data_IF_730980147774
#
_entry.id   IF_730980147774
#
_cell.length_a   1.000
_cell.length_b   1.000
_cell.length_c   1.000
_cell.angle_alpha   90.00
_cell.angle_beta   90.00
_cell.angle_gamma   90.00
#
_symmetry.space_group_name_H-M   'P 1'
#
loop_
_entity.id
_entity.type
_entity.pdbx_description
1 polymer ?
#
# COMPACT_ATOMS: atom_id res chain seq x y z
N UNK A 1 -18.67 -41.70 44.11
CA UNK A 1 -17.18 -41.58 43.80
C UNK A 1 -17.73 -42.72 42.72
N UNK A 2 -17.53 -42.26 41.01
CA UNK A 2 -17.48 -43.25 40.05
C UNK A 2 -16.58 -41.99 38.71
N UNK A 3 -15.54 -41.97 38.46
CA UNK A 3 -14.84 -41.40 37.15
C UNK A 3 -15.32 -42.45 36.40
N UNK A 4 -16.17 -41.51 35.38
CA UNK A 4 -16.22 -42.33 33.84
C UNK A 4 -15.14 -41.81 33.16
N UNK A 5 -13.88 -42.54 32.48
CA UNK A 5 -12.90 -42.56 31.93
C UNK A 5 -13.36 -42.45 30.90
N UNK A 6 -13.19 -40.99 29.86
CA UNK A 6 -13.71 -41.37 28.79
C UNK A 6 -12.39 -41.95 27.30
N UNK A 7 -12.62 -43.18 27.35
CA UNK A 7 -11.68 -44.24 26.47
C UNK A 7 -12.12 -43.06 25.05
N UNK A 8 -10.73 -42.74 24.96
CA UNK A 8 -10.13 -42.04 23.27
C UNK A 8 -9.89 -43.68 22.37
N UNK A 9 -10.96 -44.04 21.66
CA UNK A 9 -11.14 -44.99 20.56
C UNK A 9 -10.21 -44.31 20.14
N UNK A 10 -9.03 -45.22 19.94
CA UNK A 10 -7.88 -45.33 19.40
C UNK A 10 -7.97 -46.02 17.96
N UNK A 11 -9.37 -45.62 16.51
CA UNK A 11 -9.42 -45.97 15.56
C UNK A 11 -8.05 -46.12 14.69
N UNK A 12 -7.70 -47.86 14.97
CA UNK A 12 -6.62 -48.33 14.84
C UNK A 12 -7.06 -48.70 12.72
N UNK A 13 -6.92 -47.75 11.90
CA UNK A 13 -7.42 -48.16 10.43
C UNK A 13 -7.16 -46.76 9.55
N UNK A 14 -6.97 -45.43 10.42
CA UNK A 14 -6.85 -44.48 9.06
C UNK A 14 -4.98 -44.25 8.76
N UNK A 15 -4.68 -45.82 8.24
CA UNK A 15 -3.47 -46.15 8.15
C UNK A 15 -2.46 -45.12 6.24
N UNK A 16 -1.33 -44.42 7.68
CA UNK A 16 -0.23 -43.71 5.97
C UNK A 16 -0.28 -42.93 5.52
N UNK A 17 -1.86 -42.91 4.79
CA UNK A 17 -2.01 -42.35 3.11
C UNK A 17 -2.57 -40.68 4.41
N UNK A 18 -3.49 -40.57 5.22
CA UNK A 18 -3.47 -39.27 5.82
C UNK A 18 -2.65 -38.29 6.51
N UNK A 19 -1.40 -39.49 7.39
CA UNK A 19 -0.37 -39.18 7.59
C UNK A 19 0.69 -38.34 6.58
N UNK A 20 1.35 -38.77 5.69
CA UNK A 20 1.65 -38.36 4.63
C UNK A 20 0.90 -37.17 3.80
N UNK A 21 -0.21 -36.96 4.08
CA UNK A 21 -0.86 -36.09 2.99
C UNK A 21 -0.85 -34.74 4.05
N UNK A 22 -1.06 -34.93 5.54
CA UNK A 22 -0.51 -34.38 6.77
C UNK A 22 0.23 -33.51 6.26
N UNK A 23 1.57 -34.25 6.44
CA UNK A 23 3.19 -33.89 6.42
C UNK A 23 3.65 -33.03 4.94
N UNK A 24 2.81 -33.51 4.39
CA UNK A 24 2.59 -32.36 3.00
C UNK A 24 2.30 -31.10 2.84
N UNK A 25 1.14 -31.37 3.90
CA UNK A 25 0.39 -29.68 3.61
C UNK A 25 1.30 -29.16 4.47
N UNK A 26 1.71 -29.40 5.34
CA UNK A 26 2.56 -28.74 6.62
C UNK A 26 4.24 -27.92 5.45
N UNK A 27 4.58 -29.09 5.00
CA UNK A 27 5.82 -28.63 4.13
C UNK A 27 5.11 -27.65 3.22
N UNK A 28 4.00 -27.59 2.78
CA UNK A 28 3.33 -26.73 1.68
C UNK A 28 3.60 -25.27 2.45
N UNK A 29 2.93 -25.17 3.46
CA UNK A 29 2.96 -24.15 4.50
C UNK A 29 4.09 -23.25 5.11
N UNK A 30 4.95 -24.31 5.11
CA UNK A 30 5.92 -23.87 5.50
C UNK A 30 6.80 -22.97 4.10
N UNK A 31 6.88 -23.52 3.09
CA UNK A 31 7.27 -22.83 2.13
C UNK A 31 6.88 -21.40 1.74
N UNK A 32 5.17 -21.33 1.85
CA UNK A 32 4.78 -20.72 1.98
C UNK A 32 4.86 -19.13 2.47
N UNK A 33 5.25 -19.72 3.85
CA UNK A 33 5.59 -18.75 4.57
C UNK A 33 7.02 -18.12 4.44
N UNK A 34 7.79 -19.15 4.22
CA UNK A 34 9.17 -18.56 3.90
C UNK A 34 9.15 -17.65 2.46
N UNK A 35 7.95 -17.93 1.18
CA UNK A 35 7.79 -17.35 0.23
C UNK A 35 7.56 -15.58 1.05
N UNK A 36 6.54 -16.04 1.66
CA UNK A 36 5.85 -14.82 2.21
C UNK A 36 7.10 -13.54 3.35
N UNK A 37 7.83 -14.23 3.67
CA UNK A 37 8.55 -13.35 4.98
C UNK A 37 9.78 -12.74 3.33
N UNK A 38 10.05 -13.32 2.27
CA UNK A 38 10.95 -13.11 1.40
C UNK A 38 10.29 -11.99 0.46
N UNK A 39 8.72 -11.84 0.10
CA UNK A 39 7.70 -11.13 -0.57
C UNK A 39 8.03 -9.67 0.59
N UNK A 40 7.71 -9.78 1.63
CA UNK A 40 7.80 -8.57 2.74
C UNK A 40 8.98 -8.21 2.53
N UNK A 41 10.21 -8.72 2.24
CA UNK A 41 11.15 -7.98 2.39
C UNK A 41 11.98 -7.33 1.15
N UNK A 42 11.24 -7.77 0.32
CA UNK A 42 11.62 -7.38 -1.15
C UNK A 42 10.59 -5.89 -1.47
N UNK A 43 9.51 -5.98 -0.72
CA UNK A 43 8.66 -5.09 -0.47
C UNK A 43 9.30 -3.61 0.14
N UNK A 44 9.37 -4.18 1.71
CA UNK A 44 10.21 -2.98 2.18
C UNK A 44 11.65 -2.59 1.59
N UNK A 45 12.44 -3.34 0.74
CA UNK A 45 13.43 -2.71 0.56
C UNK A 45 13.13 -1.83 -0.90
N UNK A 46 12.10 -2.51 -1.44
CA UNK A 46 11.45 -1.37 -2.92
C UNK A 46 11.07 0.04 -2.32
N UNK A 47 10.36 0.22 -0.95
CA UNK A 47 9.35 1.16 -0.47
C UNK A 47 10.69 2.16 -0.52
N UNK A 48 12.28 1.78 0.82
CA UNK A 48 13.46 2.36 1.34
C UNK A 48 14.01 2.77 -0.47
N UNK A 49 13.83 2.26 -1.48
CA UNK A 49 14.65 2.74 -2.55
C UNK A 49 13.60 3.93 -3.03
N UNK A 50 12.36 3.50 -2.80
CA UNK A 50 11.24 4.73 -3.15
C UNK A 50 11.70 5.90 -2.26
N UNK A 51 11.69 5.68 -1.14
CA UNK A 51 11.95 6.99 0.02
C UNK A 51 13.11 7.68 -0.52
N UNK A 52 14.07 7.09 -0.88
CA UNK A 52 15.39 7.89 -1.33
C UNK A 52 15.37 8.43 -1.84
N UNK A 53 15.29 7.61 -3.49
CA UNK A 53 15.73 7.60 -4.39
C UNK A 53 14.82 8.97 -5.42
N UNK A 54 13.43 8.18 -5.09
CA UNK A 54 11.74 9.00 -5.80
C UNK A 54 11.26 10.19 -5.27
N UNK A 55 10.98 9.81 -3.86
CA UNK A 55 10.52 11.03 -3.54
C UNK A 55 11.02 12.12 -3.40
N UNK A 56 12.13 12.26 -3.33
CA UNK A 56 13.00 13.62 -3.07
C UNK A 56 12.70 14.37 -4.61
N UNK A 57 12.71 13.62 -5.32
CA UNK A 57 12.45 14.42 -6.98
C UNK A 57 10.44 14.36 -6.72
N UNK A 58 10.13 13.43 -6.75
CA UNK A 58 8.44 14.00 -6.60
C UNK A 58 8.05 14.88 -5.95
N UNK A 59 8.87 15.10 -4.42
CA UNK A 59 8.44 16.70 -3.67
C UNK A 59 9.14 17.63 -4.65
N UNK A 60 10.10 17.96 -4.44
CA UNK A 60 10.52 18.86 -5.99
C UNK A 60 9.77 19.11 -6.64
N UNK A 61 9.49 18.47 -7.45
CA UNK A 61 8.34 18.50 -8.69
C UNK A 61 7.49 19.15 -8.26
N UNK A 62 6.92 18.78 -6.95
CA UNK A 62 5.36 19.53 -6.52
C UNK A 62 5.60 21.06 -5.91
N UNK A 63 6.82 20.96 -5.40
CA UNK A 63 6.97 22.47 -4.62
C UNK A 63 7.12 23.37 -5.98
N UNK A 64 7.97 22.72 -7.11
CA UNK A 64 8.36 23.62 -8.48
C UNK A 64 6.86 24.01 -9.08
N UNK A 65 5.98 22.98 -8.99
CA UNK A 65 4.78 23.32 -9.86
C UNK A 65 3.90 24.34 -8.83
N UNK A 66 4.20 24.36 -7.83
CA UNK A 66 2.90 25.11 -6.71
C UNK A 66 3.86 26.24 -7.23
N UNK A 67 5.56 26.84 -6.94
CA UNK A 67 5.50 27.73 -7.61
C UNK A 67 5.38 28.66 -8.13
N UNK A 68 5.35 27.81 -10.01
CA UNK A 68 5.06 28.64 -10.97
C UNK A 68 3.51 28.43 -11.35
N UNK A 69 2.27 28.27 -10.59
CA UNK A 69 1.46 28.55 -10.15
C UNK A 69 1.18 29.92 -9.44
N UNK A 70 1.60 30.18 -8.67
CA UNK A 70 2.09 31.27 -7.75
C UNK A 70 2.39 32.38 -8.46
N UNK A 71 3.41 32.21 -9.32
CA UNK A 71 4.21 32.87 -9.91
C UNK A 71 3.03 33.56 -11.46
N UNK A 72 2.31 32.57 -11.95
CA UNK A 72 1.11 32.77 -12.94
C UNK A 72 0.23 33.56 -12.49
N UNK A 73 -0.25 33.06 -11.36
CA UNK A 73 -1.40 34.00 -10.63
C UNK A 73 -0.59 35.61 -9.90
N UNK A 74 0.83 35.78 -9.94
CA UNK A 74 0.52 37.08 -9.43
C UNK A 74 0.69 38.00 -10.96
N UNK A 75 0.90 37.37 -12.03
CA UNK A 75 0.91 38.60 -13.22
C UNK A 75 -1.12 38.93 -13.18
N UNK A 76 -1.78 38.13 -12.40
CA UNK A 76 -3.37 38.47 -12.31
C UNK A 76 -3.69 39.69 -11.46
N UNK A 77 -3.36 40.98 -11.95
CA UNK A 77 -3.84 41.93 -11.47
C UNK A 77 -4.87 42.02 -10.56
N UNK A 78 -4.59 43.04 -9.15
CA UNK A 78 -5.57 42.46 -8.58
C UNK A 78 -6.98 43.51 -8.26
N UNK A 79 -6.68 44.49 -9.37
CA UNK A 79 -7.53 45.67 -9.87
C UNK A 79 -8.60 44.82 -10.90
N UNK A 80 -7.77 44.15 -11.85
CA UNK A 80 -8.50 43.83 -12.72
C UNK A 80 -9.46 42.24 -12.29
N UNK A 81 -9.22 41.44 -11.44
CA UNK A 81 -9.33 40.18 -11.09
C UNK A 81 -10.03 40.62 -9.73
N UNK A 82 -11.55 40.13 -9.43
CA UNK A 82 -12.19 40.36 -8.73
C UNK A 82 -11.73 39.08 -7.44
N UNK A 83 -12.18 39.15 -6.17
CA UNK A 83 -11.66 38.13 -5.34
C UNK A 83 -12.26 37.02 -5.26
N UNK A 84 -13.84 36.75 -5.83
CA UNK A 84 -14.83 36.20 -6.26
C UNK A 84 -14.10 35.06 -7.46
N UNK A 85 -13.47 35.72 -8.84
CA UNK A 85 -12.76 35.26 -9.59
C UNK A 85 -11.71 34.40 -9.56
N UNK A 86 -10.96 35.26 -8.50
CA UNK A 86 -9.42 34.65 -8.20
C UNK A 86 -9.93 33.53 -7.62
N UNK A 87 -10.61 33.21 -6.54
CA UNK A 87 -11.16 32.25 -5.47
C UNK A 87 -11.41 31.09 -6.94
N UNK A 88 -12.87 31.33 -7.76
CA UNK A 88 -13.05 30.21 -8.82
C UNK A 88 -11.98 29.34 -9.41
N UNK A 89 -10.93 30.63 -10.00
CA UNK A 89 -9.41 30.35 -10.30
C UNK A 89 -8.72 29.51 -9.77
N UNK A 90 -8.54 29.15 -8.41
CA UNK A 90 -8.28 28.41 -7.43
C UNK A 90 -8.38 27.35 -7.68
N UNK A 91 -10.20 27.08 -7.60
CA UNK A 91 -10.66 25.92 -7.23
C UNK A 91 -10.50 25.04 -8.57
N UNK A 92 -10.74 25.79 -9.71
CA UNK A 92 -10.41 25.17 -11.26
C UNK A 92 -9.16 24.75 -11.83
N UNK A 93 -8.21 25.52 -11.27
CA UNK A 93 -6.82 24.44 -11.24
C UNK A 93 -6.32 23.28 -9.96
N UNK A 94 -7.15 23.67 -8.82
CA UNK A 94 -6.72 22.56 -7.98
C UNK A 94 -7.36 21.39 -8.61
N UNK A 95 -8.67 21.41 -8.84
CA UNK A 95 -9.46 20.09 -9.63
C UNK A 95 -8.67 19.93 -10.59
N UNK A 96 -8.17 20.64 -11.62
CA UNK A 96 -7.28 20.06 -13.21
C UNK A 96 -5.86 19.25 -12.08
N UNK A 97 -5.33 20.25 -11.40
CA UNK A 97 -3.98 19.87 -10.52
C UNK A 97 -4.16 17.65 -9.75
N UNK A 98 -5.68 18.15 -9.47
CA UNK A 98 -5.88 16.69 -8.97
C UNK A 98 -6.30 15.57 -9.89
N UNK A 99 -7.36 15.48 -11.14
CA UNK A 99 -7.44 14.74 -11.76
C UNK A 99 -6.16 14.62 -12.43
N UNK A 100 -4.92 15.09 -12.61
CA UNK A 100 -3.73 14.92 -12.99
C UNK A 100 -2.63 13.90 -11.97
N UNK A 101 -3.35 13.71 -10.93
CA UNK A 101 -2.54 12.40 -9.79
C UNK A 101 -3.10 11.23 -10.06
N UNK A 102 -4.20 10.88 -10.73
CA UNK A 102 -4.55 9.61 -11.11
C UNK A 102 -4.21 8.74 -12.06
N UNK A 103 -2.61 9.18 -12.72
CA UNK A 103 -1.81 8.72 -13.60
C UNK A 103 -0.40 8.16 -13.17
#
# INVERSE_FOLDING_TARGET
>A
MTQSGSQIIVGAGVSGKQENSFWERWRKVAQYERRNEKATVKVNTLYQKYEQQVMPHDRKMGDTRCRWLRHLMSFLDSKELKRKDRQLLFEYVDEQLSQMQDF
#
